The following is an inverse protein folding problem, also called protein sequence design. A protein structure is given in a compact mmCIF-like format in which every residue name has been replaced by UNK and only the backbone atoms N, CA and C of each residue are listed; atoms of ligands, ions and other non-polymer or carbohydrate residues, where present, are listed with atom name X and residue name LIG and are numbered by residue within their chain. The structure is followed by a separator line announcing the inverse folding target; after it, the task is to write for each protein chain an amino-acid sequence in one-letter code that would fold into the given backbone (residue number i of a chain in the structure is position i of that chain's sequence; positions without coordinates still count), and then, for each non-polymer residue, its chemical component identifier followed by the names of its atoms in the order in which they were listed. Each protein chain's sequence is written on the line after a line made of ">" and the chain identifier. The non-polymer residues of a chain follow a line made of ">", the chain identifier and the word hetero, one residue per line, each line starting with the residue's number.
data_IF_623117609197
#
_entry.id   IF_623117609197
#
_cell.length_a   1.000
_cell.length_b   1.000
_cell.length_c   1.000
_cell.angle_alpha   90.00
_cell.angle_beta   90.00
_cell.angle_gamma   90.00
#
_symmetry.space_group_name_H-M   'P 1'
#
loop_
_entity.id
_entity.type
_entity.pdbx_description
1 polymer ?
#
# COMPACT_ATOMS: atom_id res chain seq x y z
N UNK A 1 3.65 16.73 16.97
CA UNK A 1 3.49 16.17 18.40
C UNK A 1 2.39 15.44 19.13
N UNK A 2 2.05 16.57 19.61
CA UNK A 2 0.59 16.86 20.84
C UNK A 2 -0.68 16.61 19.59
N UNK A 3 -1.15 17.37 18.89
CA UNK A 3 -2.12 16.43 18.29
C UNK A 3 -2.46 15.44 17.61
N UNK A 4 -0.92 14.42 16.93
CA UNK A 4 -1.22 13.30 16.57
C UNK A 4 -1.36 12.78 18.01
N UNK A 5 -0.69 12.87 18.87
CA UNK A 5 -1.18 12.04 20.94
C UNK A 5 -2.22 12.12 20.99
N UNK A 6 -3.40 13.49 20.60
CA UNK A 6 -4.88 13.21 20.88
C UNK A 6 -5.16 12.13 19.63
N UNK A 7 -5.20 12.39 18.52
CA UNK A 7 -5.58 11.29 17.19
C UNK A 7 -5.49 9.82 17.74
N UNK A 8 -4.20 9.58 18.04
CA UNK A 8 -4.07 7.94 18.93
C UNK A 8 -4.55 8.07 19.86
N UNK A 9 -4.93 8.75 20.95
CA UNK A 9 -5.90 8.33 21.80
C UNK A 9 -7.49 7.97 21.61
N UNK A 10 -7.69 9.36 20.54
CA UNK A 10 -9.26 8.60 20.31
C UNK A 10 -9.44 7.73 19.30
N UNK A 11 -8.33 7.36 18.35
CA UNK A 11 -8.84 6.60 17.28
C UNK A 11 -8.27 4.89 17.97
N UNK A 12 -7.74 4.92 18.88
CA UNK A 12 -6.73 3.92 19.47
C UNK A 12 -7.27 2.28 19.62
N UNK A 13 -8.64 2.07 19.79
CA UNK A 13 -9.30 1.19 19.18
C UNK A 13 -10.07 0.63 17.90
N UNK A 14 -9.78 2.01 17.09
CA UNK A 14 -10.05 1.83 15.14
C UNK A 14 -8.96 0.75 15.31
N UNK A 15 -9.19 0.25 13.84
CA UNK A 15 -8.86 -0.86 12.71
C UNK A 15 -9.11 -0.67 11.66
N UNK A 16 -8.03 -1.19 10.03
CA UNK A 16 -8.70 -0.94 8.96
C UNK A 16 -9.42 -2.35 8.56
N UNK A 17 -10.18 -1.81 8.42
CA UNK A 17 -11.63 -3.00 7.76
C UNK A 17 -11.43 -3.58 6.52
N UNK A 18 -11.68 -4.80 6.34
CA UNK A 18 -11.33 -5.34 4.76
C UNK A 18 -11.49 -4.18 3.58
N UNK A 19 -11.59 -4.30 2.47
CA UNK A 19 -11.59 -3.37 1.38
C UNK A 19 -12.69 -4.32 0.80
N UNK A 20 -13.76 -3.78 0.17
CA UNK A 20 -14.21 -4.76 -0.63
C UNK A 20 -14.02 -4.29 -2.23
N UNK A 21 -14.22 -5.15 -2.95
CA UNK A 21 -14.04 -5.43 -4.63
C UNK A 21 -15.03 -6.02 -4.91
N UNK A 22 -15.43 -6.22 -6.47
CA UNK A 22 -16.07 -6.83 -7.58
C UNK A 22 -15.31 -7.76 -8.47
N UNK A 23 -15.72 -8.69 -8.07
CA UNK A 23 -14.50 -9.87 -9.43
C UNK A 23 -15.16 -9.88 -10.62
N UNK A 24 -16.27 -9.02 -10.98
CA UNK A 24 -16.85 -8.97 -12.28
C UNK A 24 -16.33 -8.03 -13.21
N UNK A 25 -15.90 -7.51 -12.36
CA UNK A 25 -15.05 -5.69 -12.79
C UNK A 25 -13.81 -5.73 -12.84
N UNK A 26 -13.17 -6.83 -12.78
CA UNK A 26 -11.87 -6.93 -12.78
C UNK A 26 -11.50 -8.09 -13.76
N UNK A 27 -12.47 -9.01 -13.91
CA UNK A 27 -12.25 -10.30 -14.32
C UNK A 27 -11.74 -10.32 -16.11
N UNK A 28 -12.13 -9.33 -17.02
CA UNK A 28 -12.37 -9.07 -18.50
C UNK A 28 -10.75 -8.62 -18.60
N UNK A 29 -10.24 -7.85 -17.73
CA UNK A 29 -8.98 -7.32 -17.76
C UNK A 29 -8.02 -8.42 -17.52
N UNK A 30 -8.14 -9.09 -16.66
CA UNK A 30 -6.90 -9.97 -16.02
C UNK A 30 -7.13 -11.62 -16.79
N UNK A 31 -8.05 -11.90 -17.12
CA UNK A 31 -7.96 -12.80 -18.31
C UNK A 31 -7.20 -13.13 -18.42
N UNK A 32 -6.96 -11.98 -20.00
CA UNK A 32 -5.25 -12.20 -20.43
C UNK A 32 -4.32 -12.09 -20.62
N UNK A 33 -4.05 -12.22 -19.13
CA UNK A 33 -2.66 -12.16 -18.44
C UNK A 33 -2.69 -13.44 -17.90
N UNK A 34 -3.75 -14.06 -17.80
CA UNK A 34 -3.92 -15.38 -16.76
C UNK A 34 -3.78 -14.98 -15.00
N UNK A 35 -4.20 -14.03 -14.61
CA UNK A 35 -4.13 -13.63 -13.92
C UNK A 35 -5.68 -13.52 -13.08
N UNK A 36 -6.48 -14.08 -13.26
CA UNK A 36 -8.25 -14.33 -12.88
C UNK A 36 -8.19 -14.91 -11.91
N UNK A 37 -7.61 -15.65 -11.42
CA UNK A 37 -7.58 -16.98 -10.17
C UNK A 37 -7.18 -15.69 -9.09
N UNK A 38 -6.44 -14.65 -9.02
CA UNK A 38 -6.24 -13.88 -7.87
C UNK A 38 -7.92 -13.47 -7.64
N UNK A 39 -9.03 -13.07 -8.48
CA UNK A 39 -9.68 -13.11 -7.53
C UNK A 39 -11.21 -13.54 -6.38
N UNK A 40 -10.30 -14.75 -6.58
CA UNK A 40 -10.67 -15.88 -5.52
C UNK A 40 -9.74 -15.11 -3.90
N UNK A 41 -9.36 -14.27 -3.83
CA UNK A 41 -8.47 -13.60 -2.69
C UNK A 41 -9.66 -13.37 -1.67
N UNK A 42 -9.32 -13.36 -0.40
CA UNK A 42 -9.98 -13.15 1.02
C UNK A 42 -11.36 -14.00 1.20
N UNK A 43 -11.99 -12.88 1.34
CA UNK A 43 -13.48 -13.96 1.87
C UNK A 43 -14.87 -13.72 0.91
N UNK A 44 -15.90 -14.15 0.67
CA UNK A 44 -16.88 -13.60 0.10
C UNK A 44 -17.69 -12.40 1.27
N UNK A 45 -18.29 -11.41 0.31
CA UNK A 45 -19.28 -10.58 1.49
C UNK A 45 -20.51 -10.86 1.52
N UNK A 46 -20.74 -11.44 2.74
CA UNK A 46 -22.34 -11.72 3.42
C UNK A 46 -23.43 -10.60 3.51
N UNK A 47 -22.72 -9.20 3.40
CA UNK A 47 -23.44 -7.84 3.21
C UNK A 47 -23.15 -7.35 2.28
N UNK A 48 -22.84 -7.76 1.32
CA UNK A 48 -23.00 -7.20 -0.67
C UNK A 48 -23.59 -7.68 -1.50
N UNK A 49 -23.68 -7.08 -2.58
CA UNK A 49 -24.16 -7.83 -3.98
C UNK A 49 -23.77 -9.17 -3.76
N UNK A 50 -24.40 -9.72 -4.63
CA UNK A 50 -24.28 -11.66 -4.99
C UNK A 50 -23.10 -11.35 -5.78
N UNK A 51 -21.51 -12.03 -5.00
CA UNK A 51 -20.05 -12.24 -5.42
C UNK A 51 -19.40 -11.52 -5.45
N UNK A 52 -19.90 -10.30 -4.50
CA UNK A 52 -18.32 -8.88 -4.23
C UNK A 52 -17.15 -10.16 -2.74
N UNK A 53 -16.14 -9.31 -2.79
CA UNK A 53 -15.33 -9.94 -1.79
C UNK A 53 -14.88 -8.84 -1.16
N UNK A 54 -14.41 -9.27 -0.03
CA UNK A 54 -13.53 -8.87 0.99
C UNK A 54 -12.32 -8.98 1.25
N UNK A 55 -11.27 -8.49 1.10
CA UNK A 55 -9.81 -8.34 1.08
C UNK A 55 -8.98 -7.18 2.02
N UNK A 56 -8.87 -8.09 2.83
CA UNK A 56 -7.93 -7.57 4.22
C UNK A 56 -6.03 -6.84 3.81
N UNK A 57 -5.41 -6.25 4.39
CA UNK A 57 -4.00 -6.48 4.60
C UNK A 57 -3.92 -7.21 5.18
N UNK A 58 -3.71 -8.40 5.79
CA UNK A 58 -3.51 -9.69 6.43
C UNK A 58 -4.05 -10.72 5.09
N UNK A 59 -4.52 -10.73 4.13
CA UNK A 59 -4.78 -11.69 3.02
C UNK A 59 -3.95 -11.36 1.90
N UNK A 60 -3.09 -9.78 2.14
CA UNK A 60 -2.00 -9.70 1.27
C UNK A 60 -0.60 -10.33 1.91
N UNK A 61 -0.80 -10.47 2.70
CA UNK A 61 0.40 -10.92 3.68
C UNK A 61 0.41 -12.08 3.71
N UNK A 62 -0.42 -12.90 3.81
CA UNK A 62 -0.88 -14.36 4.06
C UNK A 62 -0.50 -14.90 2.38
N UNK A 63 -0.83 -13.90 1.09
CA UNK A 63 -0.63 -14.39 -0.28
C UNK A 63 0.78 -14.22 0.04
N UNK A 64 1.54 -13.20 -0.01
CA UNK A 64 2.95 -13.10 0.25
C UNK A 64 3.76 -14.05 1.08
N UNK A 65 3.27 -14.90 1.94
CA UNK A 65 3.86 -16.24 2.63
C UNK A 65 3.79 -16.89 1.78
N UNK A 66 2.75 -17.36 1.31
CA UNK A 66 2.42 -18.47 0.17
C UNK A 66 3.29 -18.12 -0.60
N UNK A 67 3.35 -17.13 -2.02
CA UNK A 67 4.07 -17.19 -3.28
C UNK A 67 5.44 -17.24 -2.69
N UNK A 68 6.21 -17.79 -3.98
CA UNK A 68 7.33 -17.61 -4.11
C UNK A 68 7.61 -16.14 -4.53
N UNK A 69 9.13 -15.97 -4.53
CA UNK A 69 9.84 -14.92 -5.49
C UNK A 69 9.59 -14.88 -7.24
N UNK A 70 9.00 -16.07 -7.76
CA UNK A 70 9.19 -16.34 -9.16
C UNK A 70 8.17 -15.32 -9.82
N UNK A 71 8.36 -14.92 -10.98
CA UNK A 71 7.52 -14.20 -11.66
C UNK A 71 5.90 -14.06 -11.33
N UNK A 72 5.49 -15.15 -11.58
CA UNK A 72 4.04 -15.28 -11.71
C UNK A 72 3.47 -15.19 -10.26
N UNK A 73 4.13 -15.53 -9.35
CA UNK A 73 3.69 -15.14 -7.95
C UNK A 73 4.04 -13.77 -7.69
N UNK A 74 5.13 -12.92 -7.97
CA UNK A 74 4.88 -11.81 -7.85
C UNK A 74 3.96 -10.77 -8.50
N UNK A 75 3.61 -11.23 -9.77
CA UNK A 75 2.74 -10.77 -10.39
C UNK A 75 0.80 -10.55 -9.73
N UNK A 76 0.61 -12.14 -9.26
CA UNK A 76 -0.46 -12.23 -8.56
C UNK A 76 -0.28 -11.72 -6.91
N UNK A 77 0.90 -11.62 -6.48
CA UNK A 77 0.70 -10.50 -5.34
C UNK A 77 0.79 -8.72 -5.82
N UNK A 78 1.41 -8.65 -6.37
CA UNK A 78 0.57 -7.42 -7.09
C UNK A 78 -0.33 -6.77 -8.06
N UNK A 79 -1.26 -7.61 -8.48
CA UNK A 79 -2.41 -7.26 -8.94
C UNK A 79 -3.50 -7.54 -7.54
N UNK A 80 -3.34 -8.53 -6.34
CA UNK A 80 -4.08 -8.46 -5.44
C UNK A 80 -3.73 -6.80 -4.42
N UNK A 81 -3.10 -6.64 -4.56
CA UNK A 81 -2.37 -5.62 -4.24
C UNK A 81 -3.09 -4.34 -4.50
N UNK A 82 -3.30 -4.13 -6.08
CA UNK A 82 -4.10 -3.63 -6.77
C UNK A 82 -5.55 -3.31 -6.71
N UNK A 83 -6.26 -4.80 -6.56
CA UNK A 83 -7.49 -4.29 -5.86
C UNK A 83 -7.87 -4.24 -4.74
N UNK A 84 -6.97 -4.33 -3.88
CA UNK A 84 -7.25 -3.73 -2.84
C UNK A 84 -6.79 -2.44 -2.33
N UNK A 85 -6.06 -2.02 -3.13
CA UNK A 85 -6.02 -0.46 -3.18
C UNK A 85 -6.45 0.37 -4.05
N UNK A 86 -8.01 -0.12 -4.76
CA UNK A 86 -8.57 0.27 -6.00
C UNK A 86 -9.81 0.12 -5.44
N UNK A 87 -10.43 -0.39 -4.55
CA UNK A 87 -11.60 -1.59 -3.73
C UNK A 87 -13.20 -1.19 -4.81
N UNK A 88 -13.82 -0.98 -4.27
CA UNK A 88 -15.14 0.01 -5.60
C UNK A 88 -15.20 1.33 -5.67
N UNK A 89 -14.20 1.73 -5.32
CA UNK A 89 -14.44 3.68 -5.09
C UNK A 89 -13.57 3.97 -6.61
N UNK A 90 -12.50 3.08 -6.89
CA UNK A 90 -11.52 3.57 -8.16
C UNK A 90 -12.20 2.37 -9.23
N UNK A 91 -12.94 3.36 -10.75
CA UNK A 91 -13.66 2.03 -11.45
C UNK A 91 -12.63 2.25 -12.55
N UNK A 92 -11.11 3.04 -12.09
CA UNK A 92 -9.92 3.10 -12.99
C UNK A 92 -9.07 1.86 -12.48
N UNK A 93 -9.06 1.36 -11.60
CA UNK A 93 -8.13 -0.01 -10.59
C UNK A 93 -7.90 -0.74 -12.15
N UNK A 94 -8.91 -1.39 -12.42
CA UNK A 94 -8.59 -2.53 -13.85
C UNK A 94 -7.80 -1.88 -14.75
N UNK A 95 -7.94 -1.27 -15.20
CA UNK A 95 -7.79 -0.32 -16.63
C UNK A 95 -5.77 -0.23 -16.02
N UNK A 96 -5.89 0.47 -15.11
CA UNK A 96 -4.48 0.48 -14.58
C UNK A 96 -3.53 -0.68 -14.16
N UNK A 97 -4.64 -1.72 -13.67
CA UNK A 97 -3.12 -2.45 -13.56
C UNK A 97 -3.49 -3.50 -15.10
N UNK A 98 -4.10 -3.45 -15.58
CA UNK A 98 -3.99 -4.06 -17.22
C UNK A 98 -3.18 -3.52 -17.95
N UNK A 99 -2.64 -2.11 -17.38
CA UNK A 99 -1.36 -1.12 -18.57
C UNK A 99 -0.14 -1.82 -17.73
N UNK A 100 -0.35 -2.33 -16.80
CA UNK A 100 0.60 -2.66 -16.00
C UNK A 100 1.26 -4.24 -16.34
N UNK A 101 0.07 -5.33 -16.49
CA UNK A 101 0.54 -6.71 -17.00
C UNK A 101 0.93 -6.12 -18.01
N UNK A 102 0.70 -5.35 -19.14
CA UNK A 102 0.89 -5.06 -20.15
C UNK A 102 2.46 -5.19 -20.78
N UNK A 103 3.39 -4.49 -19.39
CA UNK A 103 4.17 -3.31 -19.65
C UNK A 103 5.48 -4.72 -19.27
N UNK A 104 6.72 -4.77 -20.39
CA UNK A 104 7.31 -6.26 -20.76
C UNK A 104 8.46 -6.16 -19.67
N UNK A 105 8.62 -4.96 -18.84
CA UNK A 105 9.13 -4.34 -17.62
C UNK A 105 9.14 -5.13 -16.30
N UNK A 106 7.56 -5.35 -16.21
CA UNK A 106 6.81 -5.97 -15.03
C UNK A 106 7.62 -7.12 -14.23
N UNK A 107 7.95 -8.46 -14.62
CA UNK A 107 8.57 -9.31 -14.18
C UNK A 107 10.41 -8.64 -13.38
N UNK A 108 10.64 -8.06 -14.27
CA UNK A 108 12.17 -7.16 -13.68
C UNK A 108 11.57 -6.41 -12.61
N UNK A 109 10.74 -5.21 -12.95
CA UNK A 109 10.70 -4.17 -11.89
C UNK A 109 9.73 -5.21 -10.58
N UNK A 110 8.87 -6.03 -10.60
CA UNK A 110 8.58 -6.57 -9.32
C UNK A 110 10.11 -6.85 -8.60
N UNK A 111 10.86 -7.55 -8.98
CA UNK A 111 11.91 -8.73 -8.44
C UNK A 111 12.48 -7.71 -7.89
N UNK A 112 13.12 -6.67 -8.92
CA UNK A 112 14.00 -6.10 -8.24
C UNK A 112 13.60 -4.98 -6.96
N UNK A 113 12.84 -4.24 -7.12
CA UNK A 113 11.97 -3.53 -6.14
C UNK A 113 11.71 -5.09 -4.74
N UNK A 114 11.25 -5.95 -4.86
CA UNK A 114 11.09 -6.82 -3.74
C UNK A 114 12.31 -6.80 -2.88
N UNK A 115 12.92 -6.88 -4.19
CA UNK A 115 14.45 -7.50 -3.39
C UNK A 115 15.03 -5.93 -2.65
N UNK A 116 14.82 -4.60 -3.29
CA UNK A 116 15.40 -3.31 -2.81
C UNK A 116 14.82 -2.73 -1.53
N UNK A 117 13.41 -3.27 -1.39
CA UNK A 117 12.63 -3.06 -0.46
C UNK A 117 12.83 -3.81 0.83
N UNK A 118 13.73 -5.27 0.41
CA UNK A 118 13.37 -6.70 1.80
C UNK A 118 14.88 -6.40 1.85
N UNK A 119 15.99 -5.77 1.34
CA UNK A 119 17.08 -5.20 1.57
C UNK A 119 17.11 -3.97 2.62
N UNK A 120 15.54 -3.07 2.79
CA UNK A 120 15.70 -1.80 2.77
C UNK A 120 16.09 -0.57 2.10
N UNK A 121 16.59 -0.68 1.46
CA UNK A 121 16.91 0.22 0.07
C UNK A 121 15.71 0.76 -0.48
N UNK A 122 14.38 1.72 0.50
CA UNK A 122 13.50 2.36 0.15
C UNK A 122 13.48 3.18 -1.37
N UNK A 123 15.23 3.81 -0.65
CA UNK A 123 14.85 5.08 -1.92
C UNK A 123 15.62 3.99 -3.37
N UNK A 124 15.94 3.45 -3.05
CA UNK A 124 16.72 2.16 -4.35
C UNK A 124 14.99 1.35 -4.79
N UNK A 125 14.57 0.85 -4.13
CA UNK A 125 13.23 0.72 -5.09
C UNK A 125 12.37 1.90 -5.52
N UNK A 126 12.12 2.88 -4.53
CA UNK A 126 11.62 3.74 -5.02
C UNK A 126 11.88 4.17 -6.43
N UNK A 127 13.31 4.74 -7.07
CA UNK A 127 14.19 4.71 -8.03
C UNK A 127 13.41 3.54 -9.26
N UNK A 128 13.95 2.46 -8.65
CA UNK A 128 13.00 1.30 -9.78
C UNK A 128 12.11 0.98 -10.18
N UNK A 129 11.15 1.68 -9.40
CA UNK A 129 9.32 1.26 -9.70
C UNK A 129 9.25 2.04 -10.85
N UNK A 130 8.88 1.75 -12.01
CA UNK A 130 8.47 2.34 -13.10
C UNK A 130 7.43 1.36 -13.90
N UNK A 131 6.18 1.12 -13.86
CA UNK A 131 4.95 0.59 -14.74
C UNK A 131 4.36 1.38 -15.01
N UNK A 132 3.66 1.15 -16.32
CA UNK A 132 2.44 1.54 -17.14
C UNK A 132 1.07 1.63 -15.98
N UNK A 133 0.70 2.73 -16.05
CA UNK A 133 -0.79 3.20 -15.20
C UNK A 133 -0.32 3.05 -13.15
N UNK A 134 0.95 2.94 -12.95
CA UNK A 134 0.98 2.67 -11.76
C UNK A 134 1.77 3.73 -11.20
N UNK A 135 1.10 4.81 -10.47
CA UNK A 135 1.33 5.98 -9.82
C UNK A 135 2.28 5.42 -8.22
N UNK A 136 2.55 6.84 -7.60
CA UNK A 136 3.48 6.65 -6.34
C UNK A 136 2.46 5.93 -5.32
N UNK A 137 1.37 6.17 -5.03
CA UNK A 137 0.24 5.68 -4.00
C UNK A 137 -0.40 4.55 -4.58
N UNK A 138 0.07 3.76 -5.78
CA UNK A 138 -0.30 2.53 -5.79
C UNK A 138 1.27 1.89 -5.65
N UNK A 139 2.54 2.26 -5.99
CA UNK A 139 3.68 1.25 -5.94
C UNK A 139 4.41 1.15 -4.59
N UNK A 140 3.54 2.32 -3.75
CA UNK A 140 4.29 2.72 -2.50
C UNK A 140 3.19 1.47 -1.51
N UNK A 141 2.46 0.93 -1.96
CA UNK A 141 1.33 -0.29 -1.52
C UNK A 141 1.86 -1.59 -1.76
N UNK A 142 2.95 -1.36 -3.06
CA UNK A 142 3.36 -2.82 -3.68
C UNK A 142 4.47 -2.58 -2.52
N UNK A 143 5.47 -2.32 -2.14
CA UNK A 143 6.39 -1.65 -1.03
C UNK A 143 5.92 -2.12 0.29
N UNK A 144 4.56 -2.15 0.36
CA UNK A 144 4.11 -2.28 2.11
C UNK A 144 3.75 -3.96 1.93
N UNK A 145 3.48 -4.23 0.48
CA UNK A 145 2.96 -5.59 1.06
C UNK A 145 4.09 -6.50 0.63
N UNK A 146 5.18 -6.29 0.20
CA UNK A 146 5.98 -7.11 -0.24
C UNK A 146 7.23 -7.23 0.72
N UNK A 147 7.32 -5.79 2.00
CA UNK A 147 8.20 -5.98 2.78
C UNK A 147 7.92 -6.75 4.05
N UNK A 148 8.65 -8.12 4.34
CA UNK A 148 8.62 -9.20 5.41
C UNK A 148 9.86 -9.40 6.41
N UNK A 149 10.99 -8.06 6.01
CA UNK A 149 11.53 -7.88 7.03
C UNK A 149 11.28 -7.79 8.59
N UNK A 150 12.02 -7.64 9.69
CA UNK A 150 11.85 -8.09 11.29
C UNK A 150 11.00 -6.60 11.40
N UNK A 151 9.67 -6.01 12.69
CA UNK A 151 9.02 -5.79 12.89
C UNK A 151 10.08 -4.13 14.08
N UNK A 152 11.09 -4.73 13.89
CA UNK A 152 12.40 -3.90 14.48
C UNK A 152 12.79 -2.93 13.61
N UNK A 153 12.68 -3.67 12.02
CA UNK A 153 13.16 -2.62 11.13
C UNK A 153 12.29 -1.38 10.75
N UNK A 154 12.68 -0.35 10.05
CA UNK A 154 11.67 0.71 9.32
C UNK A 154 11.12 0.11 8.45
N UNK A 155 10.29 -0.57 8.39
CA UNK A 155 9.26 -1.09 6.83
C UNK A 155 8.73 -0.35 6.31
N UNK A 156 8.44 -0.63 4.92
CA UNK A 156 7.66 -0.04 3.93
C UNK A 156 6.18 0.51 4.16
N UNK A 157 5.99 1.93 3.80
CA UNK A 157 5.14 2.19 4.43
C UNK A 157 3.95 2.85 3.28
N UNK A 158 2.79 2.73 2.76
CA UNK A 158 1.98 3.55 1.72
C UNK A 158 1.69 5.33 2.04
N UNK A 159 2.56 5.81 0.84
CA UNK A 159 2.46 7.00 1.04
C UNK A 159 1.46 7.65 -0.32
N UNK A 160 0.29 7.56 -0.05
CA UNK A 160 -0.84 8.03 -0.63
C UNK A 160 -1.58 9.64 -0.65
N UNK A 161 -2.57 10.04 -1.43
CA UNK A 161 -2.87 11.44 -1.33
C UNK A 161 -3.37 11.99 -0.14
N UNK A 162 -4.22 10.44 0.72
CA UNK A 162 -4.97 11.36 1.91
C UNK A 162 -3.92 10.81 3.00
N UNK A 163 -2.81 9.82 3.05
CA UNK A 163 -1.86 10.10 4.32
C UNK A 163 -1.12 11.54 3.78
N UNK A 164 -0.88 11.40 2.67
CA UNK A 164 -0.13 12.97 2.66
C UNK A 164 -1.12 14.47 2.80
N UNK A 165 -2.10 14.31 2.67
CA UNK A 165 -2.79 15.36 3.08
C UNK A 165 -2.67 15.35 4.45
N UNK A 166 -3.26 14.40 5.34
CA UNK A 166 -3.14 14.42 7.03
C UNK A 166 -1.37 14.97 7.19
N UNK A 167 -0.66 14.32 6.69
CA UNK A 167 1.07 14.85 6.86
C UNK A 167 0.84 16.34 6.83
N UNK A 168 0.84 16.63 5.73
CA UNK A 168 0.31 18.65 5.20
C UNK A 168 -0.37 19.31 6.25
N UNK A 169 -1.37 18.78 6.96
CA UNK A 169 -2.82 19.05 7.69
C UNK A 169 -1.80 19.28 8.93
N UNK A 170 -0.62 18.32 9.62
CA UNK A 170 0.21 18.31 10.44
C UNK A 170 1.21 19.14 10.48
N UNK A 171 1.15 19.98 9.76
CA UNK A 171 2.50 20.48 9.07
C UNK A 171 3.42 20.27 8.54
N UNK A 172 3.56 18.76 8.69
CA UNK A 172 4.60 18.39 7.81
C UNK A 172 5.09 18.27 6.63
N UNK A 173 6.01 18.70 6.55
CA UNK A 173 6.49 19.02 4.88
C UNK A 173 7.81 18.03 4.61
N UNK A 174 7.29 16.70 3.72
CA UNK A 174 8.71 16.15 3.13
C UNK A 174 9.52 16.18 2.65
N UNK A 175 9.53 17.52 1.88
CA UNK A 175 10.91 18.13 1.09
C UNK A 175 12.13 18.75 2.27
N UNK A 176 11.09 19.03 3.26
CA UNK A 176 11.86 20.16 4.45
C UNK A 176 12.28 19.01 5.69
N UNK A 177 12.01 17.74 5.60
CA UNK A 177 12.28 17.12 6.70
C UNK A 177 13.38 15.82 6.04
N UNK A 178 13.28 15.81 4.49
CA UNK A 178 14.49 15.10 3.92
C UNK A 178 15.75 16.35 3.44
N UNK A 179 15.56 17.42 3.22
CA UNK A 179 16.36 18.66 3.14
C UNK A 179 16.28 18.13 1.29
N UNK A 180 15.51 17.89 1.01
CA UNK A 180 15.94 17.76 -0.94
C UNK A 180 14.83 17.57 -1.47
N UNK A 181 14.35 17.74 -2.51
CA UNK A 181 13.11 18.01 -3.71
C UNK A 181 12.89 16.30 -4.05
N UNK A 182 14.17 15.53 -4.09
CA UNK A 182 14.45 14.12 -4.56
C UNK A 182 13.36 13.05 -4.08
N UNK A 183 12.32 12.58 -4.70
CA UNK A 183 11.48 12.13 -4.23
C UNK A 183 11.49 10.57 -3.67
N UNK A 184 12.62 9.74 -3.81
CA UNK A 184 13.14 8.27 -3.55
C UNK A 184 13.64 8.70 -1.96
N UNK A 185 14.73 10.19 -1.88
CA UNK A 185 14.90 10.67 -0.26
C UNK A 185 13.88 10.65 0.54
N UNK A 186 12.81 11.53 -0.01
CA UNK A 186 11.65 12.30 0.68
C UNK A 186 10.86 11.07 1.55
N UNK A 187 10.64 9.88 0.47
CA UNK A 187 9.59 8.58 0.83
C UNK A 187 10.65 7.77 1.89
N UNK A 188 12.00 7.52 1.67
CA UNK A 188 12.48 7.24 3.08
C UNK A 188 12.48 7.68 4.52
N UNK A 189 12.33 8.68 4.45
CA UNK A 189 12.56 10.24 5.30
C UNK A 189 10.96 10.01 5.50
N UNK A 190 9.74 9.79 4.74
CA UNK A 190 8.18 9.94 5.07
C UNK A 190 8.25 8.31 6.02
N UNK A 191 9.16 7.38 5.76
CA UNK A 191 8.92 6.07 6.32
C UNK A 191 9.54 6.19 7.73
N UNK A 192 11.09 6.64 7.64
CA UNK A 192 11.79 6.20 9.34
C UNK A 192 11.34 7.72 10.18
N UNK A 193 10.63 8.54 9.41
CA UNK A 193 9.63 9.71 10.64
C UNK A 193 8.39 8.57 11.11
N UNK A 194 7.87 8.43 11.05
CA UNK A 194 6.26 7.23 11.25
C UNK A 194 7.08 6.85 11.81
N UNK A 195 7.93 5.85 11.92
CA UNK A 195 8.34 4.55 12.39
C UNK A 195 8.63 5.34 14.08
N UNK A 196 9.16 6.81 14.03
CA UNK A 196 10.28 7.02 15.15
C UNK A 196 8.32 7.83 15.99
N UNK A 197 7.53 8.57 15.22
CA UNK A 197 6.64 8.83 15.44
C UNK A 197 6.05 7.47 16.33
N UNK A 198 5.81 6.54 15.78
CA UNK A 198 4.86 5.46 15.96
C UNK A 198 5.50 4.63 17.04
N UNK A 199 6.87 4.34 17.43
CA UNK A 199 7.84 3.92 18.48
C UNK A 199 7.09 5.19 19.93
N UNK A 200 7.78 6.17 19.49
CA UNK A 200 7.02 7.16 20.22
C UNK A 200 5.70 7.51 20.73
N UNK A 201 4.87 7.19 20.34
CA UNK A 201 3.76 7.21 20.51
C UNK A 201 3.20 5.63 21.17
N UNK A 202 3.74 4.79 20.89
CA UNK A 202 3.37 3.40 21.65
C UNK A 202 2.33 2.62 20.90
N UNK A 203 2.45 2.85 19.38
CA UNK A 203 1.54 1.96 18.60
C UNK A 203 2.42 2.01 17.32
N UNK A 204 1.97 0.87 16.77
CA UNK A 204 2.44 0.14 14.87
C UNK A 204 2.72 1.71 14.16
N UNK A 205 3.78 1.50 13.23
CA UNK A 205 3.65 2.71 12.25
C UNK A 205 2.78 2.27 11.01
N UNK A 206 2.05 1.26 10.67
CA UNK A 206 0.97 0.56 10.23
C UNK A 206 -0.17 0.75 10.42
N UNK A 207 -0.85 0.91 11.67
CA UNK A 207 -1.93 1.64 12.19
C UNK A 207 -1.32 2.96 12.14
N UNK A 208 -0.64 3.34 12.95
CA UNK A 208 -0.18 5.09 12.27
C UNK A 208 -0.62 5.71 11.16
N UNK A 209 -0.10 5.03 10.05
CA UNK A 209 -0.17 5.16 8.56
C UNK A 209 -1.56 5.40 8.13
N UNK A 210 -2.23 3.98 8.73
CA UNK A 210 -3.54 3.93 8.48
C UNK A 210 -4.04 5.15 8.73
N UNK A 211 -4.34 5.03 10.45
CA UNK A 211 -4.79 6.56 10.62
C UNK A 211 -4.74 8.07 10.28
N UNK A 212 -3.23 7.98 9.46
CA UNK A 212 -3.46 9.06 8.86
C UNK A 212 -4.17 8.88 7.33
N UNK A 213 -4.56 8.15 6.95
CA UNK A 213 -5.12 7.96 5.74
C UNK A 213 -6.67 7.80 6.06
N UNK A 214 -7.26 7.51 7.16
CA UNK A 214 -8.58 7.26 7.65
C UNK A 214 -8.64 8.93 7.73
N UNK A 215 -7.97 9.84 8.26
CA UNK A 215 -8.61 11.28 8.78
C UNK A 215 -8.32 11.66 7.34
N UNK A 216 -7.61 11.70 6.19
CA UNK A 216 -7.47 12.37 5.07
C UNK A 216 -7.60 13.63 5.04
N UNK A 217 -6.51 14.19 5.84
CA UNK A 217 -6.48 16.12 6.23
C UNK A 217 -7.20 16.23 7.40
N UNK A 218 -7.98 15.43 8.11
CA UNK A 218 -8.67 15.98 8.63
C UNK A 218 -8.98 16.09 10.30
N UNK A 219 -7.57 16.06 10.75
CA UNK A 219 -6.39 16.16 11.99
C UNK A 219 -7.06 17.29 12.77
N UNK A 220 -8.10 18.30 12.85
CA UNK A 220 -8.75 19.02 13.41
C UNK A 220 -9.81 18.71 14.15
N UNK A 221 -10.65 17.39 13.97
CA UNK A 221 -11.67 16.67 14.20
C UNK A 221 -11.54 15.74 15.46
N UNK A 222 -10.90 16.80 16.48
CA UNK A 222 -11.05 16.28 18.03
C UNK A 222 -12.97 16.62 18.84
#
# INVERSE_FOLDING_TARGET
>A
MEQLHKLVVRYGDCKQKPVRFRPGTWRSWLEPHEAAHVLDIGVGCVNGPSGDRLISRGDLSHLRDRVGDDPNSLRDLFVAVMIWGSGTTNGRGPRHTEAALSDARMPTVLRTTSEAVREGDLSGAYRQFVLNGVGRSFFTKWFAAVDDRDTTCDRALILDDRVFRSLNALGWSSWKAAGTRQWPTRYATYVSSMHDWASALGVTADWLEWLLFHLNGRVDEL
#
